data_IF_208587270953
#
_entry.id   IF_208587270953
#
_cell.length_a   1.000
_cell.length_b   1.000
_cell.length_c   1.000
_cell.angle_alpha   90.00
_cell.angle_beta   90.00
_cell.angle_gamma   90.00
#
_symmetry.space_group_name_H-M   'P 1'
#
loop_
_entity.id
_entity.type
_entity.pdbx_description
1 polymer ?
#
# COMPACT_ATOMS: atom_id res chain seq x y z
N UNK A 1 25.68 -25.52 4.07
CA UNK A 1 24.83 -24.69 3.16
C UNK A 1 23.62 -24.71 3.27
N UNK A 2 23.44 -23.57 3.58
CA UNK A 2 21.76 -22.71 3.47
C UNK A 2 21.12 -22.71 2.34
N UNK A 3 20.26 -23.22 1.77
CA UNK A 3 19.67 -23.09 0.20
C UNK A 3 19.91 -21.01 0.47
N UNK A 4 20.50 -21.36 -0.83
CA UNK A 4 19.91 -19.69 -1.43
C UNK A 4 19.00 -19.63 -1.43
N UNK A 5 18.41 -18.58 -0.19
CA UNK A 5 16.38 -18.09 -0.07
C UNK A 5 16.84 -17.12 -1.45
N UNK A 6 16.52 -16.65 -2.29
CA UNK A 6 16.21 -15.30 -3.21
C UNK A 6 15.00 -14.34 -1.98
N UNK A 7 15.58 -13.45 -1.20
CA UNK A 7 15.01 -13.08 -0.44
C UNK A 7 13.75 -12.25 -0.65
N UNK A 8 13.23 -11.91 -2.72
CA UNK A 8 12.94 -11.09 -3.07
C UNK A 8 11.60 -11.72 -3.87
N UNK A 9 12.02 -13.48 -4.10
CA UNK A 9 11.30 -14.29 -4.31
C UNK A 9 10.27 -14.47 -3.07
N UNK A 10 10.77 -14.85 -2.05
CA UNK A 10 9.85 -15.31 -0.44
C UNK A 10 9.29 -14.24 -0.60
N UNK A 11 9.69 -13.28 -0.17
CA UNK A 11 8.66 -11.74 -0.48
C UNK A 11 7.77 -11.64 -1.27
N UNK A 12 7.54 -11.82 -2.63
CA UNK A 12 6.81 -11.68 -3.34
C UNK A 12 5.54 -12.82 -3.72
N UNK A 13 6.19 -14.05 -3.01
CA UNK A 13 4.86 -15.07 -2.54
C UNK A 13 4.47 -14.68 -1.34
N UNK A 14 4.90 -13.61 -0.09
CA UNK A 14 4.34 -13.61 0.53
C UNK A 14 2.88 -12.37 0.84
N UNK A 15 3.49 -11.62 -0.23
CA UNK A 15 2.58 -10.74 -0.82
C UNK A 15 1.69 -10.78 -1.81
N UNK A 16 1.89 -12.09 -2.53
CA UNK A 16 0.69 -12.63 -3.22
C UNK A 16 -0.14 -12.95 -2.52
N UNK A 17 0.11 -14.31 -1.60
CA UNK A 17 -0.58 -14.78 -0.76
C UNK A 17 -1.72 -13.29 0.06
N UNK A 18 -0.77 -12.64 0.33
CA UNK A 18 -1.74 -11.84 1.14
C UNK A 18 -2.82 -10.95 0.29
N UNK A 19 -2.33 -10.23 -0.76
CA UNK A 19 -3.26 -9.39 -1.76
C UNK A 19 -4.32 -10.95 -1.92
N UNK A 20 -4.33 -12.07 -2.15
CA UNK A 20 -5.42 -13.09 -2.27
C UNK A 20 -6.53 -13.00 -0.84
N UNK A 21 -6.14 -12.41 -0.06
CA UNK A 21 -6.64 -12.52 0.75
C UNK A 21 -8.28 -11.96 1.14
N UNK A 22 -8.81 -12.48 1.43
CA UNK A 22 -10.74 -11.57 1.52
C UNK A 22 -10.40 -10.12 2.17
N UNK A 23 -9.85 -10.11 2.89
CA UNK A 23 -9.34 -8.79 3.84
C UNK A 23 -9.68 -7.86 2.64
N UNK A 24 -8.68 -8.13 1.58
CA UNK A 24 -8.78 -6.94 0.45
C UNK A 24 -9.51 -6.98 -0.77
N UNK A 25 -11.12 -7.52 -0.67
CA UNK A 25 -12.48 -7.55 -1.41
C UNK A 25 -12.88 -6.08 -1.00
N UNK A 26 -13.73 -5.79 -2.06
CA UNK A 26 -14.50 -4.53 -2.01
C UNK A 26 -15.36 -4.44 -1.00
N UNK A 27 -16.12 -5.73 -0.26
CA UNK A 27 -17.01 -6.04 0.37
C UNK A 27 -16.82 -6.17 2.04
N UNK A 28 -15.25 -6.06 2.18
CA UNK A 28 -15.32 -6.14 3.31
C UNK A 28 -15.31 -5.08 4.84
N UNK A 29 -15.78 -5.75 5.81
CA UNK A 29 -16.26 -4.73 6.97
C UNK A 29 -15.09 -4.16 7.66
N UNK A 30 -15.30 -3.00 8.11
CA UNK A 30 -14.29 -1.82 8.84
C UNK A 30 -13.66 -2.38 9.82
N UNK A 31 -14.82 -3.47 10.90
CA UNK A 31 -14.51 -3.78 11.69
C UNK A 31 -13.67 -5.16 11.64
N UNK A 32 -13.04 -5.52 10.13
CA UNK A 32 -12.15 -6.48 9.70
C UNK A 32 -11.07 -6.31 9.71
N UNK A 33 -9.67 -6.97 10.29
CA UNK A 33 -8.46 -6.90 10.21
C UNK A 33 -7.54 -6.48 9.29
N UNK A 34 -8.37 -5.32 8.52
CA UNK A 34 -7.56 -4.98 7.08
C UNK A 34 -6.54 -4.08 7.39
N UNK A 35 -6.49 -3.41 8.40
CA UNK A 35 -5.79 -2.07 9.35
C UNK A 35 -4.48 -3.16 9.12
N UNK A 36 -4.16 -3.75 9.73
CA UNK A 36 -3.12 -5.05 10.27
C UNK A 36 -2.31 -5.76 9.04
N UNK A 37 -3.29 -5.95 8.11
CA UNK A 37 -3.44 -6.62 6.76
C UNK A 37 -2.05 -6.05 5.63
N UNK A 38 -3.07 -4.61 5.60
CA UNK A 38 -2.52 -3.44 4.89
C UNK A 38 -0.98 -2.80 5.35
N UNK A 39 -0.56 -2.75 7.06
CA UNK A 39 0.37 -2.57 7.20
C UNK A 39 1.70 -3.54 7.19
N UNK A 40 1.52 -4.87 6.77
CA UNK A 40 2.17 -6.07 6.83
C UNK A 40 2.48 -5.99 5.10
N UNK A 41 1.57 -5.76 4.14
CA UNK A 41 1.59 -5.53 2.56
C UNK A 41 2.51 -4.39 2.52
N UNK A 42 2.45 -3.67 3.15
CA UNK A 42 3.01 -2.45 3.11
C UNK A 42 4.77 -2.81 3.05
N UNK A 43 5.18 -3.44 4.50
CA UNK A 43 6.65 -3.34 4.54
C UNK A 43 6.74 -4.49 3.98
N UNK A 44 6.18 -5.58 3.41
CA UNK A 44 6.28 -6.57 2.76
C UNK A 44 6.81 -6.11 1.03
N UNK A 45 5.95 -4.91 0.91
CA UNK A 45 6.31 -4.37 -0.54
C UNK A 45 7.42 -3.50 -0.51
N UNK A 46 7.35 -2.89 0.33
CA UNK A 46 8.70 -1.80 0.56
C UNK A 46 9.98 -3.04 0.58
N UNK A 47 10.09 -3.65 1.58
CA UNK A 47 11.42 -4.55 1.43
C UNK A 47 11.66 -5.15 0.07
N UNK A 48 10.52 -5.42 -0.59
CA UNK A 48 10.69 -6.37 -2.05
C UNK A 48 11.19 -4.68 -3.04
N UNK A 49 10.88 -4.11 -3.05
CA UNK A 49 10.99 -2.36 -3.51
C UNK A 49 12.84 -1.57 -3.69
N UNK A 50 13.26 -1.49 -2.22
CA UNK A 50 14.40 -1.25 -1.90
C UNK A 50 15.14 -2.81 -2.31
N UNK A 51 15.37 -3.91 -2.02
CA UNK A 51 15.72 -4.86 -2.29
C UNK A 51 15.91 -4.53 -4.04
N UNK A 52 14.88 -4.67 -4.52
CA UNK A 52 14.98 -3.77 -6.44
C UNK A 52 15.89 -3.29 -6.45
N UNK A 53 15.56 -1.99 -5.87
CA UNK A 53 16.56 -0.74 -6.18
C UNK A 53 18.22 -0.60 -6.31
N UNK A 54 18.09 -1.48 -4.74
CA UNK A 54 19.57 -2.04 -4.94
C UNK A 54 20.37 -2.86 -5.76
N UNK A 55 19.45 -3.50 -6.39
CA UNK A 55 19.79 -4.17 -8.20
C UNK A 55 19.65 -3.27 -8.92
N UNK A 56 19.68 -2.51 -8.90
CA UNK A 56 19.09 -1.43 -10.35
C UNK A 56 17.66 -1.88 -11.41
N UNK A 57 16.79 -2.15 -10.43
CA UNK A 57 15.52 -2.85 -11.12
C UNK A 57 14.33 -1.85 -9.84
N UNK A 58 14.50 -0.70 -10.02
CA UNK A 58 13.50 0.31 -9.54
C UNK A 58 12.16 0.04 -10.28
N UNK A 59 11.39 0.07 -9.36
CA UNK A 59 9.85 0.16 -10.16
C UNK A 59 9.56 1.86 -10.45
N UNK A 60 9.45 2.61 -10.83
CA UNK A 60 9.15 4.07 -10.82
C UNK A 60 8.08 4.77 -11.20
N UNK A 61 6.88 3.78 -11.79
CA UNK A 61 5.89 4.54 -12.41
C UNK A 61 5.06 5.39 -11.77
N UNK A 62 4.50 6.65 -12.18
CA UNK A 62 4.39 8.20 -12.11
C UNK A 62 2.51 7.98 -11.59
N UNK A 63 1.97 7.31 -12.77
CA UNK A 63 0.37 7.16 -12.81
C UNK A 63 -0.38 7.18 -11.41
N UNK A 64 -0.73 7.88 -10.98
CA UNK A 64 -1.94 8.59 -10.20
C UNK A 64 -0.76 7.96 -8.63
N UNK A 65 0.14 8.72 -8.51
CA UNK A 65 0.96 8.76 -7.88
C UNK A 65 1.08 9.98 -7.10
N UNK A 66 1.28 10.05 -5.03
CA UNK A 66 1.23 11.05 -4.55
C UNK A 66 -0.09 12.24 -4.69
N UNK A 67 0.25 13.36 -3.77
CA UNK A 67 -0.55 14.68 -3.79
C UNK A 67 0.13 15.81 -3.63
N UNK A 68 0.14 16.50 -4.99
CA UNK A 68 0.41 18.35 -5.26
C UNK A 68 1.87 17.86 -5.27
N UNK A 69 2.98 16.82 -6.24
CA UNK A 69 4.33 16.40 -6.63
C UNK A 69 4.72 16.18 -5.15
N UNK A 70 4.93 15.54 -4.11
CA UNK A 70 5.34 15.88 -3.28
C UNK A 70 6.03 14.37 -3.11
N UNK A 71 5.54 13.02 -3.82
CA UNK A 71 5.94 11.82 -4.15
C UNK A 71 5.96 11.62 -5.82
N UNK A 72 7.12 11.29 -6.15
CA UNK A 72 7.48 11.20 -7.22
C UNK A 72 7.08 9.77 -7.95
N UNK A 73 7.17 8.64 -7.29
CA UNK A 73 6.71 7.15 -7.95
C UNK A 73 6.36 6.42 -6.97
N UNK A 74 5.72 5.20 -7.34
CA UNK A 74 5.38 4.28 -6.68
C UNK A 74 6.33 3.90 -5.52
N UNK A 75 7.62 3.57 -5.92
CA UNK A 75 8.83 3.44 -4.85
C UNK A 75 8.59 4.26 -3.30
N UNK A 76 8.67 5.29 -4.47
CA UNK A 76 8.92 6.87 -3.16
C UNK A 76 7.44 6.45 -2.01
N UNK A 77 5.98 6.66 -3.09
CA UNK A 77 4.99 6.37 -2.48
C UNK A 77 5.06 4.93 -1.08
N UNK A 78 5.53 4.01 -1.49
CA UNK A 78 5.77 2.72 -0.48
C UNK A 78 6.44 3.29 0.66
N UNK A 79 7.71 3.62 0.28
CA UNK A 79 8.50 4.26 1.17
C UNK A 79 7.99 4.97 1.81
N UNK A 80 6.86 6.22 2.44
CA UNK A 80 6.70 7.20 2.53
C UNK A 80 5.66 6.02 3.24
N UNK A 81 4.70 5.64 2.87
CA UNK A 81 4.31 4.94 3.66
C UNK A 81 4.29 4.20 4.78
N UNK A 82 5.35 3.18 3.82
CA UNK A 82 6.25 2.42 5.41
C UNK A 82 6.71 3.33 6.54
N UNK A 83 7.31 4.32 6.55
CA UNK A 83 7.77 5.57 7.48
C UNK A 83 6.44 6.01 8.41
N UNK A 84 5.45 6.06 8.01
CA UNK A 84 4.41 6.11 8.84
C UNK A 84 3.85 5.03 9.52
N UNK A 85 4.10 3.94 9.21
CA UNK A 85 3.22 3.17 10.26
C UNK A 85 3.46 2.92 11.63
N UNK A 86 5.05 3.47 11.98
CA UNK A 86 4.79 3.32 13.55
C UNK A 86 3.98 4.12 14.07
N UNK A 87 3.76 5.27 13.67
CA UNK A 87 3.04 6.59 14.05
C UNK A 87 1.47 5.59 13.97
N UNK A 88 0.87 5.18 13.01
CA UNK A 88 -0.73 4.77 13.09
C UNK A 88 -0.46 3.41 13.95
N UNK A 89 0.92 2.38 14.45
CA UNK A 89 0.49 1.75 15.74
C UNK A 89 0.02 2.38 16.72
N UNK A 90 0.91 3.25 17.15
CA UNK A 90 0.94 4.45 18.14
C UNK A 90 -0.61 5.02 18.54
N UNK A 91 -1.33 4.69 17.54
CA UNK A 91 -2.76 5.40 17.58
C UNK A 91 -3.76 4.46 18.71
N UNK A 92 -4.88 5.31 19.53
CA UNK A 92 -5.43 4.51 20.33
C UNK A 92 -6.73 4.36 19.41
N UNK A 93 -7.34 3.14 19.89
CA UNK A 93 -8.95 2.67 18.75
C UNK A 93 -9.91 3.95 19.88
N UNK A 94 -10.67 4.37 19.01
CA UNK A 94 -11.51 5.76 19.10
C UNK A 94 -11.37 7.11 19.43
N UNK A 95 -10.07 7.23 19.08
CA UNK A 95 -9.65 8.95 18.69
C UNK A 95 -9.95 8.72 17.54
N UNK A 96 -11.41 9.60 16.63
CA UNK A 96 -11.87 9.59 15.73
C UNK A 96 -11.04 10.77 14.70
N UNK A 97 -10.98 11.86 15.84
CA UNK A 97 -9.73 12.65 15.44
C UNK A 97 -8.43 12.36 14.84
N UNK A 98 -8.04 11.34 15.39
CA UNK A 98 -6.52 10.97 15.00
C UNK A 98 -6.54 9.62 14.01
N UNK A 99 -7.72 8.94 13.31
CA UNK A 99 -7.75 7.87 12.46
C UNK A 99 -7.12 8.58 11.14
N UNK A 100 -5.56 8.15 11.05
CA UNK A 100 -5.21 8.23 9.63
C UNK A 100 -5.26 7.70 8.43
N UNK A 101 -5.18 6.55 8.76
CA UNK A 101 -5.61 4.98 7.91
C UNK A 101 -6.92 5.37 7.71
N UNK A 102 -6.91 5.00 6.60
CA UNK A 102 -8.34 5.13 5.73
C UNK A 102 -8.30 3.88 4.99
N UNK A 103 -9.59 3.78 4.20
CA UNK A 103 -9.54 3.14 3.21
C UNK A 103 -10.91 3.81 2.38
N UNK A 104 -11.27 3.82 1.72
CA UNK A 104 -12.45 3.80 0.23
C UNK A 104 -12.49 2.79 -1.07
N UNK A 105 -13.55 2.67 -1.05
CA UNK A 105 -13.67 1.48 -2.62
C UNK A 105 -15.03 2.74 -3.66
N UNK A 106 -14.65 2.24 -5.09
CA UNK A 106 -14.89 2.92 -6.25
C UNK A 106 -14.65 4.17 -6.54
N UNK A 107 -15.61 5.33 -7.49
CA UNK A 107 -14.91 6.48 -7.51
C UNK A 107 -15.69 6.96 -6.59
N UNK A 108 -15.39 7.95 -5.81
CA UNK A 108 -16.07 9.28 -5.67
C UNK A 108 -15.10 10.40 -4.47
N UNK A 109 -15.67 10.88 -3.90
CA UNK A 109 -14.84 12.11 -2.58
C UNK A 109 -15.96 12.33 -1.31
N UNK A 110 -15.47 12.67 -0.38
CA UNK A 110 -15.30 13.10 0.55
C UNK A 110 -14.17 14.16 1.78
N UNK A 111 -14.79 13.71 3.08
CA UNK A 111 -13.79 14.00 4.00
C UNK A 111 -13.74 12.85 4.98
N UNK A 112 -12.40 12.61 5.32
CA UNK A 112 -12.21 11.68 6.59
C UNK A 112 -13.00 12.30 7.66
N UNK A 113 -13.21 11.31 8.97
CA UNK A 113 -13.24 11.85 10.00
C UNK A 113 -12.28 13.25 10.73
N UNK A 114 -10.95 12.76 10.21
CA UNK A 114 -10.24 13.51 10.60
C UNK A 114 -10.05 15.56 9.68
N UNK A 115 -10.94 15.16 9.47
CA UNK A 115 -11.46 16.48 8.36
C UNK A 115 -10.45 16.67 7.00
N UNK A 116 -9.96 15.57 6.93
CA UNK A 116 -8.81 15.27 5.42
C UNK A 116 -9.59 15.01 3.75
N UNK A 117 -9.57 16.21 3.51
CA UNK A 117 -10.81 15.42 1.93
C UNK A 117 -9.59 14.37 1.27
N UNK A 118 -10.38 13.37 0.79
CA UNK A 118 -9.93 12.34 -0.16
C UNK A 118 -10.83 12.51 -1.84
N UNK A 119 -10.49 11.63 -2.22
CA UNK A 119 -10.87 11.48 -3.73
C UNK A 119 -10.52 10.01 -3.78
N UNK A 120 -11.29 9.46 -4.81
CA UNK A 120 -10.98 8.27 -5.66
C UNK A 120 -11.32 8.27 -6.99
N UNK A 121 -10.66 8.47 -7.87
CA UNK A 121 -10.86 8.49 -8.99
C UNK A 121 -11.56 7.19 -10.56
N UNK A 122 -11.47 6.24 -9.67
CA UNK A 122 -11.48 4.89 -10.31
C UNK A 122 -12.67 4.00 -9.47
N UNK A 123 -13.99 3.79 -10.46
CA UNK A 123 -14.54 2.29 -9.22
C UNK A 123 -13.83 1.38 -9.89
N UNK A 124 -14.33 0.26 -9.15
CA UNK A 124 -14.33 -0.61 -8.92
C UNK A 124 -12.62 -0.80 -8.39
N UNK A 125 -12.42 -0.04 -7.54
CA UNK A 125 -11.05 0.15 -7.17
C UNK A 125 -10.97 0.25 -5.41
N UNK A 126 -10.17 -0.11 -4.67
CA UNK A 126 -9.91 0.17 -3.55
C UNK A 126 -8.67 0.56 -3.13
N UNK A 127 -9.29 2.20 -2.55
CA UNK A 127 -7.73 3.25 -2.30
C UNK A 127 -7.68 2.93 -0.70
N UNK A 128 -6.28 2.92 -0.50
CA UNK A 128 -5.98 3.39 0.77
C UNK A 128 -5.07 4.70 1.42
N UNK A 129 -5.40 5.43 2.34
CA UNK A 129 -5.13 6.57 2.56
C UNK A 129 -4.02 6.27 3.98
N UNK A 130 -2.84 7.33 4.15
CA UNK A 130 -2.62 7.60 5.41
C UNK A 130 -2.36 9.41 4.87
N UNK A 131 -2.86 9.86 6.21
CA UNK A 131 -3.35 11.04 5.55
C UNK A 131 -3.78 11.48 4.34
N UNK A 132 -3.16 12.87 3.31
CA UNK A 132 -3.66 13.07 2.05
C UNK A 132 -2.41 11.63 1.09
N UNK A 133 -2.14 11.34 1.48
CA UNK A 133 -1.40 10.48 0.53
C UNK A 133 -2.33 8.88 0.07
N UNK A 134 -2.23 8.71 -1.61
CA UNK A 134 -3.23 7.55 -1.61
C UNK A 134 -2.40 6.13 -2.30
N UNK A 135 -2.92 5.33 -2.01
CA UNK A 135 -2.59 4.40 -2.77
C UNK A 135 -3.86 3.29 -3.45
N UNK A 136 -3.50 2.58 -4.43
CA UNK A 136 -4.58 2.15 -5.11
C UNK A 136 -3.83 0.67 -4.74
N UNK A 137 -4.85 -0.28 -4.65
CA UNK A 137 -5.18 -1.80 -4.38
C UNK A 137 -4.42 -2.46 -6.00
N UNK A 138 -5.34 -2.09 -7.17
CA UNK A 138 -4.96 -2.87 -8.14
C UNK A 138 -3.68 -1.54 -9.23
N UNK A 139 -4.22 -0.64 -9.39
CA UNK A 139 -3.42 0.24 -10.04
C UNK A 139 -1.62 0.59 -9.48
N UNK A 140 -1.80 0.52 -8.45
CA UNK A 140 -0.71 0.70 -7.78
C UNK A 140 0.13 -0.41 -7.19
N UNK A 141 -0.36 -1.47 -6.01
CA UNK A 141 -0.02 -2.46 -5.24
C UNK A 141 0.27 -3.44 -6.24
N UNK A 142 -0.63 -4.22 -7.08
CA UNK A 142 -0.94 -5.68 -7.54
C UNK A 142 0.39 -4.77 -9.29
N UNK A 143 -0.02 -3.41 -9.61
CA UNK A 143 1.07 -3.34 -10.52
C UNK A 143 2.31 -3.26 -10.02
N UNK A 144 2.84 -3.09 -9.39
CA UNK A 144 4.08 -2.59 -8.45
C UNK A 144 4.54 -4.24 -8.41
N UNK A 145 4.09 -4.86 -7.62
CA UNK A 145 4.41 -6.44 -7.65
C UNK A 145 3.98 -7.19 -8.94
N UNK A 146 3.63 -7.09 -9.92
CA UNK A 146 3.43 -7.75 -11.34
C UNK A 146 4.95 -7.66 -12.26
N UNK A 147 5.55 -6.21 -12.14
CA UNK A 147 6.71 -5.55 -12.96
C UNK A 147 7.58 -6.49 -11.86
N UNK A 148 7.76 -6.16 -10.34
CA UNK A 148 8.43 -7.11 -10.09
C UNK A 148 8.42 -8.88 -10.03
N UNK A 149 7.39 -9.60 -9.94
CA UNK A 149 7.62 -10.98 -10.65
C UNK A 149 8.11 -11.03 -12.01
N UNK A 150 8.11 -10.05 -13.04
CA UNK A 150 8.46 -9.88 -14.43
C UNK A 150 10.27 -9.73 -14.33
N UNK A 151 9.75 -9.29 -13.45
CA UNK A 151 11.86 -9.05 -13.64
C UNK A 151 12.55 -9.63 -12.59
N UNK A 152 12.37 -10.56 -11.87
CA UNK A 152 12.67 -11.64 -11.02
C UNK A 152 12.54 -12.85 -11.36
N UNK A 153 11.43 -13.35 -11.83
CA UNK A 153 11.31 -14.50 -12.25
C UNK A 153 12.11 -15.62 -12.69
#
# INVERSE_FOLDING_TARGET
MQPNSNPIKDHLIAIRTALDSPVFNLNTSEDDPWKSEFAQLIKSLHSVLVLADQAGKRVDFLDDVGVNGKIQDISSLINWMYDCLPGLAAEKSGQLTTNRLNRYTNEGWGYFANGCFFSVGFDDEQAFFIDDQRVYLNRHIRRAVSEMERTFS
#
